data_IF_683522551830
#
_entry.id   IF_683522551830
#
_cell.length_a   1.000
_cell.length_b   1.000
_cell.length_c   1.000
_cell.angle_alpha   90.00
_cell.angle_beta   90.00
_cell.angle_gamma   90.00
#
_symmetry.space_group_name_H-M   'P 1'
#
loop_
_entity.id
_entity.type
_entity.pdbx_description
1 polymer ?
#
# COMPACT_ATOMS: atom_id res chain seq x y z
N UNK A 1 20.29 -1.41 -26.97
CA UNK A 1 19.14 -1.31 -27.36
C UNK A 1 18.35 -0.47 -26.02
N UNK A 2 17.48 0.75 -26.74
CA UNK A 2 16.93 1.20 -25.93
C UNK A 2 15.44 1.09 -25.92
N UNK A 3 15.04 1.06 -24.17
CA UNK A 3 13.92 0.31 -23.72
C UNK A 3 12.73 1.26 -24.38
N UNK A 4 11.78 0.56 -24.71
CA UNK A 4 10.52 1.43 -25.64
C UNK A 4 9.69 2.03 -24.63
N UNK A 5 9.95 3.21 -24.50
CA UNK A 5 8.86 4.08 -23.70
C UNK A 5 7.61 4.01 -23.78
N UNK A 6 7.36 3.99 -25.04
CA UNK A 6 5.97 3.81 -25.86
C UNK A 6 4.93 2.75 -25.01
N UNK A 7 5.55 1.77 -24.40
CA UNK A 7 5.10 0.92 -23.73
C UNK A 7 4.82 0.62 -22.16
N UNK A 8 5.80 1.28 -21.67
CA UNK A 8 5.67 1.93 -19.91
C UNK A 8 4.23 3.20 -19.79
N UNK A 9 4.04 3.85 -20.99
CA UNK A 9 3.02 5.00 -20.61
C UNK A 9 1.59 4.56 -20.94
N UNK A 10 1.64 2.85 -21.29
CA UNK A 10 0.63 2.44 -21.56
C UNK A 10 -0.02 1.50 -20.27
N UNK A 11 0.89 1.00 -19.94
CA UNK A 11 0.80 0.20 -18.57
C UNK A 11 0.16 1.40 -17.54
N UNK A 12 0.70 1.96 -17.13
CA UNK A 12 0.73 3.45 -16.17
C UNK A 12 -1.38 3.67 -16.33
N UNK A 13 -1.95 3.81 -16.78
CA UNK A 13 -2.92 4.46 -17.68
C UNK A 13 -4.14 2.76 -17.53
N UNK A 14 -4.21 1.72 -17.00
CA UNK A 14 -4.95 0.43 -16.70
C UNK A 14 -5.55 0.42 -15.46
N UNK A 15 -6.30 1.61 -14.71
CA UNK A 15 -7.06 1.26 -13.56
C UNK A 15 -7.43 -0.44 -13.01
N UNK A 16 -6.92 -0.46 -11.96
CA UNK A 16 -7.59 -1.18 -10.92
C UNK A 16 -9.35 -1.25 -11.01
N UNK A 17 -9.84 -2.57 -12.10
CA UNK A 17 -11.37 -2.64 -12.41
C UNK A 17 -11.51 -3.54 -10.94
N UNK A 18 -12.44 -3.40 -10.31
CA UNK A 18 -13.25 -4.73 -9.32
C UNK A 18 -14.65 -4.78 -10.19
N UNK A 19 -15.04 -6.10 -9.95
CA UNK A 19 -16.54 -6.28 -10.72
C UNK A 19 -16.95 -6.89 -9.52
N UNK A 20 -17.84 -5.83 -9.28
CA UNK A 20 -18.99 -5.84 -7.95
C UNK A 20 -20.10 -6.67 -7.98
N UNK A 21 -19.91 -7.71 -9.28
CA UNK A 21 -20.99 -8.90 -9.25
C UNK A 21 -20.44 -10.24 -8.49
N UNK A 22 -18.81 -10.05 -8.44
CA UNK A 22 -18.39 -10.91 -7.77
C UNK A 22 -17.82 -10.85 -6.03
N UNK A 23 -18.88 -11.26 -5.33
CA UNK A 23 -18.89 -11.35 -3.63
C UNK A 23 -18.37 -12.46 -3.32
N UNK A 24 -16.92 -11.99 -2.26
CA UNK A 24 -16.64 -13.27 -1.19
C UNK A 24 -17.13 -13.25 0.19
N UNK A 25 -17.32 -13.65 0.66
CA UNK A 25 -18.16 -14.02 1.96
C UNK A 25 -17.37 -15.30 2.92
N UNK A 26 -16.84 -15.09 4.30
CA UNK A 26 -16.56 -15.87 4.87
C UNK A 26 -17.66 -16.10 5.75
N UNK A 27 -18.40 -17.63 5.84
CA UNK A 27 -19.88 -18.02 6.84
C UNK A 27 -21.30 -16.97 6.49
N UNK A 28 -21.80 -17.97 6.98
CA UNK A 28 -23.30 -18.00 6.51
C UNK A 28 -23.98 -16.09 6.59
N UNK A 29 -23.69 -15.91 7.98
CA UNK A 29 -23.60 -14.04 8.26
C UNK A 29 -23.24 -13.39 6.94
N UNK A 30 -22.45 -13.14 6.85
CA UNK A 30 -21.50 -12.46 5.71
C UNK A 30 -21.85 -12.85 4.09
N UNK A 31 -22.20 -13.89 4.40
CA UNK A 31 -23.28 -14.18 2.23
C UNK A 31 -24.81 -13.32 2.72
N UNK A 32 -25.13 -13.13 3.65
CA UNK A 32 -26.21 -12.52 3.83
C UNK A 32 -26.16 -11.05 3.84
N UNK A 33 -25.32 -10.73 4.38
CA UNK A 33 -25.16 -9.13 4.51
C UNK A 33 -24.94 -8.92 2.91
N UNK A 34 -24.11 -9.79 1.95
CA UNK A 34 -23.58 -9.27 0.76
C UNK A 34 -24.65 -9.99 -0.68
N UNK A 35 -25.72 -10.63 -0.16
CA UNK A 35 -26.40 -11.17 -0.87
C UNK A 35 -27.91 -10.96 -0.04
N UNK A 36 -28.61 -9.96 0.35
CA UNK A 36 -29.56 -9.46 0.56
C UNK A 36 -30.93 -9.58 -0.33
N UNK A 37 -31.96 -10.64 0.38
CA UNK A 37 -33.29 -10.72 -0.75
C UNK A 37 -34.14 -9.86 -0.45
N UNK A 38 -34.39 -9.19 -2.03
CA UNK A 38 -35.28 -8.11 -2.03
C UNK A 38 -34.72 -6.87 -2.44
N UNK A 39 -33.43 -6.55 -1.70
CA UNK A 39 -33.25 -5.12 -2.37
C UNK A 39 -31.19 -5.52 -2.67
N UNK A 40 -30.91 -3.88 -3.69
CA UNK A 40 -29.56 -4.23 -4.35
C UNK A 40 -28.37 -3.98 -3.36
N UNK A 41 -27.45 -4.93 -3.60
CA UNK A 41 -26.03 -4.99 -2.72
C UNK A 41 -25.58 -4.23 -3.41
N UNK A 42 -24.41 -2.96 -2.64
CA UNK A 42 -24.71 -2.28 -2.10
C UNK A 42 -26.06 -1.65 -2.27
N UNK A 43 -26.76 -0.51 -1.13
CA UNK A 43 -27.77 0.21 -1.25
C UNK A 43 -27.01 1.60 -1.97
N UNK A 44 -28.01 2.32 -1.97
CA UNK A 44 -27.75 3.83 -3.15
C UNK A 44 -27.24 4.64 -1.70
N UNK A 45 -27.07 4.58 -0.64
CA UNK A 45 -26.81 5.26 0.41
C UNK A 45 -25.34 4.78 1.01
N UNK A 46 -25.51 3.77 0.72
CA UNK A 46 -24.06 3.10 1.12
C UNK A 46 -23.06 3.31 -0.32
N UNK A 47 -23.50 3.10 -1.18
CA UNK A 47 -22.48 3.92 -2.44
C UNK A 47 -22.31 5.22 -2.38
N UNK A 48 -23.15 6.34 -1.75
CA UNK A 48 -22.79 7.18 -1.51
C UNK A 48 -21.80 7.48 -0.16
N UNK A 49 -21.91 6.73 0.61
CA UNK A 49 -21.34 7.02 1.77
C UNK A 49 -19.49 6.29 1.68
N UNK A 50 -19.40 5.20 1.39
CA UNK A 50 -18.41 4.73 0.24
C UNK A 50 -17.70 5.32 -0.23
N UNK A 51 -18.25 6.15 -1.13
CA UNK A 51 -17.49 6.67 -2.30
C UNK A 51 -16.55 8.07 -1.31
N UNK A 52 -17.23 8.56 -0.13
CA UNK A 52 -16.95 9.75 0.44
C UNK A 52 -16.08 9.26 1.32
N UNK A 53 -16.18 7.92 1.68
CA UNK A 53 -15.08 6.97 2.79
C UNK A 53 -13.56 6.92 2.07
N UNK A 54 -13.90 6.51 0.89
CA UNK A 54 -12.65 6.19 0.15
C UNK A 54 -12.16 7.68 -0.30
N UNK A 55 -12.26 8.68 -0.35
CA UNK A 55 -11.87 10.11 -0.67
C UNK A 55 -11.42 10.49 0.34
N UNK A 56 -12.09 10.12 1.53
CA UNK A 56 -11.50 10.59 2.97
C UNK A 56 -10.09 10.07 3.31
N UNK A 57 -10.26 8.03 3.46
CA UNK A 57 -9.44 7.63 3.53
C UNK A 57 -8.10 7.66 2.64
N UNK A 58 -8.17 7.98 1.02
CA UNK A 58 -6.97 8.17 0.60
C UNK A 58 -6.38 9.46 0.52
N UNK A 59 -7.01 10.90 1.14
CA UNK A 59 -6.79 11.84 2.11
C UNK A 59 -5.94 11.77 2.79
N UNK A 60 -6.80 11.16 4.11
CA UNK A 60 -5.47 10.79 5.16
C UNK A 60 -4.32 9.92 4.93
N UNK A 61 -4.84 8.58 4.32
CA UNK A 61 -3.72 7.89 3.96
C UNK A 61 -2.43 8.12 3.13
N UNK A 62 -2.83 9.61 2.31
CA UNK A 62 -1.76 10.23 1.60
C UNK A 62 -0.89 10.65 2.57
N UNK A 63 -1.49 11.48 3.71
CA UNK A 63 -0.69 12.12 4.86
C UNK A 63 0.19 11.41 5.61
N UNK A 64 -0.66 10.27 5.83
CA UNK A 64 0.69 9.20 6.42
C UNK A 64 1.77 8.35 6.02
N UNK A 65 1.33 8.45 4.69
CA UNK A 65 1.86 7.68 3.88
C UNK A 65 3.12 8.59 3.68
N UNK A 66 3.19 10.20 2.99
CA UNK A 66 4.23 11.14 3.24
C UNK A 66 4.58 11.43 4.57
N UNK A 67 4.86 11.21 5.54
CA UNK A 67 5.02 11.26 6.66
C UNK A 67 6.05 9.79 7.35
N UNK A 68 5.44 8.79 6.52
CA UNK A 68 6.47 7.10 7.01
C UNK A 68 7.73 7.53 5.58
N UNK A 69 7.43 7.87 4.15
CA UNK A 69 8.22 7.93 3.49
C UNK A 69 9.56 9.06 3.71
N UNK A 70 9.08 10.39 4.09
CA UNK A 70 9.45 11.22 4.80
C UNK A 70 10.99 10.38 5.30
N UNK A 71 10.42 10.46 6.45
CA UNK A 71 11.40 9.84 7.75
C UNK A 71 11.91 8.10 7.50
N UNK A 72 11.48 7.45 6.55
CA UNK A 72 12.61 6.52 6.03
C UNK A 72 13.43 6.82 4.96
N UNK A 73 13.33 7.92 3.93
CA UNK A 73 14.29 8.41 3.14
C UNK A 73 15.12 8.91 3.78
N UNK A 74 14.71 9.98 5.06
CA UNK A 74 15.50 10.77 6.02
C UNK A 74 16.73 9.91 7.14
N UNK A 75 16.57 8.61 7.55
CA UNK A 75 17.42 7.74 7.71
C UNK A 75 17.91 7.45 6.83
N UNK A 76 17.72 6.89 5.65
CA UNK A 76 18.36 6.59 4.54
C UNK A 76 19.45 7.13 4.18
N UNK A 77 19.40 8.48 3.76
CA UNK A 77 20.67 10.09 3.88
C UNK A 77 21.33 9.67 4.78
N UNK A 78 20.95 9.55 5.85
CA UNK A 78 21.62 9.86 7.28
C UNK A 78 22.67 8.91 7.44
N UNK A 79 22.13 7.06 6.94
CA UNK A 79 23.09 6.06 6.85
C UNK A 79 23.56 5.97 5.91
N UNK A 80 23.75 6.80 4.58
CA UNK A 80 24.32 6.70 3.33
C UNK A 80 25.42 7.92 3.46
N UNK A 81 25.14 9.03 4.11
CA UNK A 81 25.99 9.68 4.64
C UNK A 81 27.37 9.33 5.81
N UNK A 82 26.51 8.88 6.72
CA UNK A 82 27.05 8.50 7.79
C UNK A 82 28.57 7.52 7.72
N UNK A 83 28.42 6.92 6.66
CA UNK A 83 29.77 6.26 6.76
C UNK A 83 30.54 6.35 5.63
N UNK A 84 31.43 7.03 5.54
CA UNK A 84 32.90 7.53 4.82
C UNK A 84 34.08 7.24 5.08
N UNK A 85 33.62 5.99 5.68
CA UNK A 85 35.27 5.20 6.67
C UNK A 85 35.79 3.81 5.71
N UNK A 86 35.57 3.51 4.74
CA UNK A 86 35.80 2.10 4.27
C UNK A 86 35.66 1.39 2.93
N UNK A 87 36.29 0.77 2.02
CA UNK A 87 35.83 0.28 1.09
C UNK A 87 34.02 -0.07 1.13
N UNK A 88 33.21 0.30 1.01
CA UNK A 88 32.05 0.25 0.74
C UNK A 88 31.51 1.16 0.93
N UNK A 89 30.51 2.29 0.10
CA UNK A 89 29.77 3.29 0.68
C UNK A 89 28.17 2.50 0.66
N UNK A 90 27.64 2.53 2.16
CA UNK A 90 26.48 2.23 2.17
C UNK A 90 25.63 2.51 1.23
N UNK A 91 24.91 1.87 0.11
CA UNK A 91 23.94 2.28 -0.90
C UNK A 91 23.06 1.13 -1.14
N UNK A 92 21.78 1.65 -0.71
CA UNK A 92 21.12 0.78 -1.06
C UNK A 92 20.25 0.80 -2.10
N UNK A 93 19.77 0.25 -2.88
CA UNK A 93 19.08 0.04 -4.12
C UNK A 93 17.82 -0.01 -4.63
N UNK A 94 17.14 -0.81 -3.36
CA UNK A 94 15.41 -0.83 -2.77
C UNK A 94 14.98 -0.17 -2.00
N UNK A 95 15.10 1.21 -2.05
CA UNK A 95 14.47 2.44 -1.30
C UNK A 95 12.94 2.00 -1.36
N UNK A 96 12.44 1.61 -2.21
CA UNK A 96 10.51 1.44 -2.32
C UNK A 96 10.40 0.29 -1.36
N UNK A 97 11.50 -0.01 -1.22
CA UNK A 97 11.12 -1.73 -0.06
C UNK A 97 11.52 -1.40 1.43
N UNK A 98 11.80 -0.16 1.58
CA UNK A 98 12.10 -0.09 2.96
C UNK A 98 10.57 0.38 3.76
N UNK A 99 10.54 -0.32 4.96
CA UNK A 99 9.49 0.26 5.95
C UNK A 99 9.68 0.74 6.99
N UNK A 100 9.25 1.55 7.98
CA UNK A 100 9.46 2.43 8.70
C UNK A 100 9.21 1.38 10.06
N UNK A 101 9.66 0.02 9.68
CA UNK A 101 9.18 -0.96 11.08
C UNK A 101 10.91 -1.94 11.32
N UNK A 102 11.33 -1.95 12.39
CA UNK A 102 12.75 -2.66 13.02
C UNK A 102 11.89 -4.16 13.18
N UNK A 103 12.76 -5.11 12.53
CA UNK A 103 12.36 -6.32 12.72
C UNK A 103 13.96 -7.18 13.64
N UNK A 104 14.08 -7.83 14.42
CA UNK A 104 15.41 -8.13 15.13
C UNK A 104 15.16 -9.72 14.84
N UNK A 105 16.07 -10.39 14.50
CA UNK A 105 15.99 -11.76 14.39
C UNK A 105 16.47 -12.59 16.38
N UNK A 106 15.19 -12.54 16.80
CA UNK A 106 16.20 -13.50 18.32
C UNK A 106 16.31 -15.04 18.84
N UNK A 107 16.50 -15.54 19.18
CA UNK A 107 16.39 -16.64 19.71
C UNK A 107 14.92 -17.40 19.03
N UNK A 108 14.15 -16.82 19.62
CA UNK A 108 12.29 -17.12 18.98
C UNK A 108 11.93 -16.93 17.99
N UNK A 109 12.77 -16.63 17.37
CA UNK A 109 12.49 -15.35 15.93
C UNK A 109 12.50 -14.27 15.77
N UNK A 110 10.98 -13.63 14.78
CA UNK A 110 11.07 -12.41 14.48
C UNK A 110 10.40 -11.85 15.97
N UNK A 111 11.46 -10.41 16.29
CA UNK A 111 10.92 -9.26 17.08
C UNK A 111 10.70 -8.09 16.78
N UNK A 112 9.47 -7.73 16.34
CA UNK A 112 9.29 -6.24 16.61
C UNK A 112 9.92 -5.16 17.29
N UNK A 113 10.35 -3.96 16.81
CA UNK A 113 11.16 -3.08 17.76
C UNK A 113 10.71 -1.56 17.68
#
# INVERSE_FOLDING_TARGET
MLPDTRRQSAERLKGVWLNPHVRVAYGGEAYKAVNPTGRGWPSVSERIRGMWYNRCWRLFGKIRFFGEDYMVRRRLEDWTVGDTSGEGANKEIGAHCLINEMQVLVENGWKHV
#
